data_IF_350964507299
#
_entry.id   IF_350964507299
#
_cell.length_a   1.000
_cell.length_b   1.000
_cell.length_c   1.000
_cell.angle_alpha   90.00
_cell.angle_beta   90.00
_cell.angle_gamma   90.00
#
_symmetry.space_group_name_H-M   'P 1'
#
loop_
_entity.id
_entity.type
_entity.pdbx_description
1 polymer ?
#
# COMPACT_ATOMS: atom_id res chain seq x y z
N UNK A 1 -13.07 10.48 -11.30
CA UNK A 1 -11.19 10.91 -10.88
C UNK A 1 -11.30 10.13 -10.95
N UNK A 2 -10.17 9.07 -11.00
CA UNK A 2 -9.18 8.14 -10.86
C UNK A 2 -7.96 8.44 -10.12
N UNK A 3 -8.36 7.90 -8.80
CA UNK A 3 -7.47 7.94 -7.69
C UNK A 3 -7.14 6.92 -6.60
N UNK A 4 -6.44 6.67 -6.61
CA UNK A 4 -5.89 5.06 -6.55
C UNK A 4 -4.61 5.01 -5.53
N UNK A 5 -3.60 4.35 -5.02
CA UNK A 5 -2.51 3.99 -4.86
C UNK A 5 -1.77 3.10 -5.74
N UNK A 6 -0.95 2.68 -5.72
CA UNK A 6 0.15 1.73 -5.76
C UNK A 6 1.07 1.24 -4.91
N UNK A 7 1.62 0.17 -4.56
CA UNK A 7 2.58 -0.17 -3.92
C UNK A 7 3.50 -0.93 -4.72
N UNK A 8 4.52 -0.60 -5.57
CA UNK A 8 5.78 -1.30 -6.14
C UNK A 8 6.76 -2.03 -5.59
N UNK A 9 7.07 -3.35 -5.40
CA UNK A 9 8.05 -3.56 -4.88
C UNK A 9 7.90 -5.76 -4.48
N UNK A 10 8.77 -5.69 -3.80
CA UNK A 10 8.94 -7.30 -3.81
C UNK A 10 9.79 -7.95 -2.59
N UNK A 11 9.70 -9.01 -1.40
CA UNK A 11 10.09 -9.91 -0.82
C UNK A 11 11.56 -10.26 -1.65
N UNK A 12 11.87 -10.67 -2.13
CA UNK A 12 12.73 -10.75 -2.93
C UNK A 12 14.01 -9.54 -2.72
N UNK A 13 13.71 -8.48 -3.47
CA UNK A 13 14.45 -7.08 -2.95
C UNK A 13 14.07 -6.54 -1.76
N UNK A 14 13.67 -6.70 -1.19
CA UNK A 14 13.07 -6.06 0.43
C UNK A 14 12.64 -4.91 -0.01
N UNK A 15 12.68 -4.22 -1.20
CA UNK A 15 12.40 -2.89 -1.74
C UNK A 15 10.86 -2.73 -2.12
N UNK A 16 10.32 -1.35 -1.45
CA UNK A 16 9.07 -1.03 -1.94
C UNK A 16 8.61 0.79 -1.81
N UNK A 17 7.86 0.83 -2.89
CA UNK A 17 7.57 2.16 -3.16
C UNK A 17 6.20 2.56 -3.13
N UNK A 18 6.28 3.30 -2.77
CA UNK A 18 4.00 3.76 -2.91
C UNK A 18 4.05 5.07 -3.45
N UNK A 19 3.21 5.36 -4.25
CA UNK A 19 2.85 5.81 -4.95
C UNK A 19 1.23 5.91 -5.04
N UNK A 20 0.72 7.73 -4.85
CA UNK A 20 -0.52 8.15 -5.07
C UNK A 20 -0.63 8.49 -6.64
N UNK A 21 -1.67 7.75 -7.33
CA UNK A 21 -2.11 8.16 -8.33
C UNK A 21 -3.53 8.83 -8.35
N UNK A 22 -3.30 10.28 -8.79
CA UNK A 22 -4.52 10.90 -9.29
C UNK A 22 -4.44 11.91 -10.79
N UNK A 23 -5.95 11.40 -11.40
CA UNK A 23 -5.81 11.79 -12.46
C UNK A 23 -4.50 10.99 -13.91
N UNK A 24 -4.01 9.71 -13.50
CA UNK A 24 -2.84 9.50 -14.42
C UNK A 24 -1.54 9.60 -13.83
N UNK A 25 -1.47 10.19 -13.42
CA UNK A 25 -0.12 11.24 -12.70
C UNK A 25 0.09 10.33 -11.40
N UNK A 26 1.43 9.93 -11.35
CA UNK A 26 2.29 8.98 -10.43
C UNK A 26 3.11 9.82 -9.49
N UNK A 27 2.59 10.29 -7.92
CA UNK A 27 3.25 11.11 -7.25
C UNK A 27 3.59 9.96 -5.95
N UNK A 28 5.07 9.82 -5.99
CA UNK A 28 5.51 9.46 -4.48
C UNK A 28 4.93 10.30 -3.13
N UNK A 29 5.01 8.93 -2.03
CA UNK A 29 4.25 9.74 -1.14
C UNK A 29 5.01 9.42 0.07
N UNK A 30 5.76 8.41 0.13
CA UNK A 30 7.00 8.35 1.21
C UNK A 30 8.70 8.22 0.31
N UNK A 31 9.48 8.16 1.06
CA UNK A 31 11.02 7.79 1.14
C UNK A 31 10.61 6.00 0.83
N UNK A 32 11.13 5.17 0.16
CA UNK A 32 11.27 4.15 0.27
C UNK A 32 11.72 3.15 0.98
N UNK A 33 10.27 2.06 1.14
CA UNK A 33 10.68 1.23 2.62
C UNK A 33 12.33 0.23 1.98
N UNK A 34 13.01 0.20 1.94
CA UNK A 34 13.99 -0.68 1.90
C UNK A 34 14.74 -1.69 2.74
N UNK A 35 15.33 -2.43 2.62
CA UNK A 35 15.90 -3.41 3.24
C UNK A 35 15.07 -4.58 3.99
N UNK A 36 13.92 -4.54 4.10
CA UNK A 36 12.58 -4.94 4.65
C UNK A 36 11.27 -6.39 4.15
N UNK A 37 12.83 -7.16 3.73
CA UNK A 37 12.47 -8.39 3.24
C UNK A 37 10.91 -9.22 3.93
N UNK A 38 10.88 -9.06 5.33
CA UNK A 38 9.42 -9.24 5.47
C UNK A 38 8.98 -8.03 6.42
N UNK A 39 8.02 -7.70 6.94
CA UNK A 39 7.42 -6.81 7.04
C UNK A 39 6.79 -5.33 5.79
N UNK A 40 8.20 -5.28 5.00
CA UNK A 40 8.29 -4.27 3.92
C UNK A 40 6.45 -4.10 3.25
N UNK A 41 5.90 -5.07 3.03
CA UNK A 41 4.34 -4.55 2.27
C UNK A 41 3.81 -4.13 3.62
N UNK A 42 3.98 -4.34 4.58
CA UNK A 42 2.71 -4.03 5.76
C UNK A 42 3.53 -2.31 6.01
N UNK A 43 4.31 -2.38 6.25
CA UNK A 43 5.09 -0.81 6.50
C UNK A 43 4.44 -0.22 5.13
N UNK A 44 4.44 -0.38 3.36
CA UNK A 44 4.40 0.26 2.48
C UNK A 44 2.83 0.69 2.81
N UNK A 45 1.63 0.06 2.86
CA UNK A 45 0.62 -0.13 3.24
C UNK A 45 0.02 1.03 4.60
N UNK A 46 0.90 0.89 5.43
CA UNK A 46 1.01 2.02 6.95
C UNK A 46 1.00 3.20 6.65
N UNK A 47 2.05 3.23 5.37
CA UNK A 47 2.68 4.50 4.66
C UNK A 47 1.17 5.05 4.28
N UNK A 48 0.57 4.32 3.35
CA UNK A 48 -0.82 4.78 2.50
C UNK A 48 -1.66 5.56 3.95
N UNK A 49 -2.44 4.43 4.86
CA UNK A 49 -2.85 4.72 5.94
C UNK A 49 -2.29 6.35 6.76
N UNK A 50 -1.30 6.36 7.15
CA UNK A 50 -0.92 7.69 7.38
C UNK A 50 -0.81 9.13 6.32
N UNK A 51 -0.49 8.86 5.21
CA UNK A 51 -0.14 9.79 4.12
C UNK A 51 -1.96 10.21 4.51
N UNK A 52 -3.30 9.28 4.05
CA UNK A 52 -4.32 9.38 4.22
C UNK A 52 -4.82 10.00 5.44
N UNK A 53 -4.21 9.92 6.53
CA UNK A 53 -4.53 10.14 7.86
C UNK A 53 -4.31 11.79 8.57
N UNK A 54 -2.85 11.83 7.62
CA UNK A 54 -2.74 13.29 7.75
C UNK A 54 -3.15 14.24 6.21
N UNK A 55 -3.57 13.73 5.68
CA UNK A 55 -4.49 14.50 4.30
C UNK A 55 -6.08 14.92 5.19
N UNK A 56 -6.21 14.35 6.45
CA UNK A 56 -8.13 14.72 6.77
C UNK A 56 -8.98 13.50 6.11
N UNK A 57 -8.56 11.66 5.97
CA UNK A 57 -9.37 11.30 5.44
C UNK A 57 -9.94 10.97 6.55
N UNK A 58 -10.82 10.36 7.29
CA UNK A 58 -11.64 9.57 8.21
C UNK A 58 -11.15 7.84 8.04
N UNK A 59 -11.13 7.69 9.09
CA UNK A 59 -10.87 6.18 9.40
C UNK A 59 -11.50 5.08 8.50
N UNK A 60 -12.74 5.49 8.44
CA UNK A 60 -13.70 4.54 7.66
C UNK A 60 -13.87 5.25 5.86
N UNK A 61 -12.81 5.81 5.70
CA UNK A 61 -12.58 6.02 3.98
C UNK A 61 -11.94 5.15 3.35
N UNK A 62 -12.80 4.70 2.38
CA UNK A 62 -11.89 3.75 1.24
C UNK A 62 -11.16 3.90 0.59
N UNK A 63 -10.44 3.35 0.20
CA UNK A 63 -9.27 3.69 -1.31
C UNK A 63 -8.63 2.42 -1.53
N UNK A 64 -8.66 2.55 -2.68
CA UNK A 64 -8.06 1.10 -3.64
C UNK A 64 -6.77 1.49 -3.76
N UNK A 65 -5.77 0.17 -3.75
CA UNK A 65 -4.41 -0.29 -3.52
C UNK A 65 -4.10 -0.96 -4.73
N UNK A 66 -3.35 -1.00 -5.92
CA UNK A 66 -2.82 -1.95 -6.22
C UNK A 66 -1.23 -2.75 -6.16
N UNK A 67 -1.15 -3.40 -5.88
CA UNK A 67 0.02 -4.81 -5.81
C UNK A 67 0.59 -4.95 -6.15
N UNK A 68 2.19 -4.02 -7.52
CA UNK A 68 2.85 -4.64 -8.49
C UNK A 68 4.12 -4.97 -8.12
N UNK A 69 4.35 -6.20 -8.15
CA UNK A 69 5.16 -7.09 -8.25
C UNK A 69 6.47 -7.53 -9.58
N UNK A 70 7.23 -7.05 -9.64
CA UNK A 70 8.34 -7.09 -10.86
C UNK A 70 8.16 -8.17 -11.29
N UNK A 71 8.32 -8.71 -12.85
CA UNK A 71 7.65 -9.97 -13.57
C UNK A 71 6.20 -10.29 -13.06
N UNK A 72 5.98 -9.92 -12.65
CA UNK A 72 4.15 -10.63 -12.35
C UNK A 72 3.08 -10.04 -13.54
N UNK A 73 2.57 -11.15 -13.89
CA UNK A 73 1.59 -10.93 -15.26
C UNK A 73 0.19 -10.23 -14.88
N UNK A 74 -0.07 -10.37 -13.53
CA UNK A 74 -1.23 -10.03 -12.94
C UNK A 74 -1.00 -9.48 -11.75
N UNK A 75 -1.64 -8.25 -11.40
CA UNK A 75 -1.13 -7.30 -10.03
C UNK A 75 -2.51 -7.65 -9.21
N UNK A 76 -2.56 -7.49 -8.28
CA UNK A 76 -3.44 -7.61 -6.97
C UNK A 76 -4.04 -6.58 -6.24
N UNK A 77 -5.33 -6.10 -6.50
CA UNK A 77 -5.64 -5.07 -6.24
C UNK A 77 -6.72 -5.19 -4.98
N UNK A 78 -6.72 -3.99 -3.54
CA UNK A 78 -6.84 -4.66 -2.96
C UNK A 78 -7.77 -2.73 -2.56
N UNK A 79 -9.02 -3.13 -1.90
CA UNK A 79 -10.09 -1.43 -1.82
C UNK A 79 -9.82 -1.51 -0.21
N UNK A 80 -9.12 -0.87 0.91
CA UNK A 80 -9.38 -0.79 2.26
C UNK A 80 -9.64 0.44 3.05
N UNK A 81 -10.27 0.41 4.40
CA UNK A 81 -10.47 1.46 4.60
C UNK A 81 -9.36 2.05 5.33
N UNK A 82 -8.71 3.84 5.99
CA UNK A 82 -7.70 4.03 6.39
C UNK A 82 -7.23 3.18 7.36
N UNK A 83 -8.36 2.93 8.33
CA UNK A 83 -7.84 1.54 9.34
C UNK A 83 -7.51 1.03 8.96
N UNK A 84 -8.00 0.12 7.97
CA UNK A 84 -7.15 -1.31 7.70
C UNK A 84 -5.57 -1.25 7.61
N UNK A 85 -5.35 0.11 6.88
CA UNK A 85 -4.12 0.84 5.98
C UNK A 85 -3.39 0.55 6.94
N UNK A 86 -3.66 1.49 8.46
CA UNK A 86 -2.99 1.39 9.56
C UNK A 86 -2.72 0.21 10.90
N UNK A 87 -3.61 -0.81 10.60
CA UNK A 87 -3.09 -1.93 11.57
C UNK A 87 -2.43 -2.68 10.46
N UNK A 88 -2.52 -2.59 8.54
CA UNK A 88 -1.44 -3.70 7.73
C UNK A 88 -2.20 -5.15 8.31
N UNK A 89 -3.12 -5.25 7.94
CA UNK A 89 -4.13 -6.73 7.85
C UNK A 89 -4.12 -7.07 9.18
N UNK A 90 -4.87 -7.66 9.93
CA UNK A 90 -5.45 -8.57 11.08
C UNK A 90 -5.00 -9.29 11.05
N UNK A 91 -4.12 -10.19 12.25
CA UNK A 91 -3.69 -11.38 11.88
C UNK A 91 -4.86 -12.58 11.62
N UNK A 92 -4.70 -12.55 10.35
CA UNK A 92 -5.49 -14.14 10.23
C UNK A 92 -4.69 -14.93 10.53
N UNK A 93 -5.13 -15.71 12.03
CA UNK A 93 -4.49 -17.24 12.70
C UNK A 93 -4.69 -17.64 11.82
N UNK A 94 -3.48 -18.39 10.59
CA UNK A 94 -3.97 -19.28 9.66
C UNK A 94 -3.38 -20.54 10.48
N UNK A 95 -4.78 -20.86 10.69
CA UNK A 95 -5.06 -22.42 11.11
C UNK A 95 -5.61 -22.72 9.76
N UNK A 96 -5.04 -23.21 8.99
CA UNK A 96 -4.69 -24.66 8.16
C UNK A 96 -3.26 -24.64 7.42
#
# INVERSE_FOLDING_TARGET
>A
MDHYFRIEGCRETGTYFVYEITNGIAKEISEPVVGMRTGGLKKARQTIGQYLLKNGHSLSSSFTHYCIKPGRKKNYVHNWTVEQYLVGVPMVNSID
#
